data_IF_257640697456
#
_entry.id   IF_257640697456
#
_cell.length_a   1.000
_cell.length_b   1.000
_cell.length_c   1.000
_cell.angle_alpha   90.00
_cell.angle_beta   90.00
_cell.angle_gamma   90.00
#
_symmetry.space_group_name_H-M   'P 1'
#
loop_
_entity.id
_entity.type
_entity.pdbx_description
1 polymer ?
#
# COMPACT_ATOMS: atom_id res chain seq x y z
N UNK A 1 4.97 -2.79 9.32
CA UNK A 1 3.80 -1.86 10.17
C UNK A 1 2.80 -2.22 9.96
N UNK A 2 1.62 -1.64 10.59
CA UNK A 2 0.48 -2.74 10.64
C UNK A 2 -0.61 -2.12 9.49
N UNK A 3 -1.76 -1.37 10.09
CA UNK A 3 -3.08 -1.21 9.33
C UNK A 3 -3.04 0.06 8.44
N UNK A 4 -2.68 1.41 9.24
CA UNK A 4 -2.89 2.86 8.69
C UNK A 4 -1.70 2.96 8.50
N UNK A 5 -0.41 2.83 8.60
CA UNK A 5 0.83 3.02 8.28
C UNK A 5 0.96 3.31 6.74
N UNK A 6 0.76 1.76 6.46
CA UNK A 6 1.01 1.18 5.08
C UNK A 6 0.00 2.15 4.15
N UNK A 7 -1.44 2.43 4.15
CA UNK A 7 -2.31 3.48 2.99
C UNK A 7 -1.84 5.01 3.13
N UNK A 8 -1.82 5.05 4.39
CA UNK A 8 -1.75 6.41 4.74
C UNK A 8 -0.22 6.91 4.35
N UNK A 9 0.81 6.66 4.48
CA UNK A 9 2.38 6.80 4.09
C UNK A 9 2.33 6.88 2.21
N UNK A 10 1.68 5.56 2.02
CA UNK A 10 1.44 5.40 0.51
C UNK A 10 1.07 6.96 -0.83
N UNK A 11 -0.18 6.81 0.33
CA UNK A 11 -1.16 8.03 -0.17
C UNK A 11 -0.27 9.62 -0.22
N UNK A 12 0.20 9.82 0.87
CA UNK A 12 0.97 10.96 1.48
C UNK A 12 2.15 11.17 0.48
N UNK A 13 2.99 10.25 0.42
CA UNK A 13 4.27 10.24 -0.26
C UNK A 13 3.89 10.60 -1.73
N UNK A 14 2.42 9.74 -2.46
CA UNK A 14 2.41 9.57 -4.15
C UNK A 14 1.55 11.09 -4.03
N UNK A 15 0.60 11.88 -3.25
CA UNK A 15 0.14 12.99 -3.07
C UNK A 15 0.86 14.28 -3.08
N UNK A 16 2.04 14.01 -2.39
CA UNK A 16 3.30 14.98 -2.52
C UNK A 16 4.27 15.11 -4.06
N UNK A 17 4.69 14.06 -4.45
CA UNK A 17 5.15 13.47 -5.97
C UNK A 17 4.43 14.31 -6.80
N UNK A 18 2.88 13.86 -6.61
CA UNK A 18 1.90 14.89 -8.07
C UNK A 18 1.60 16.06 -7.91
N UNK A 19 1.64 16.15 -6.64
CA UNK A 19 1.30 17.64 -5.64
C UNK A 19 3.08 19.08 -6.57
N UNK A 20 4.03 18.58 -6.11
CA UNK A 20 5.41 19.12 -6.46
C UNK A 20 5.92 19.01 -7.53
N UNK A 21 5.52 18.21 -8.66
CA UNK A 21 5.85 17.73 -10.07
C UNK A 21 4.47 18.84 -10.53
N UNK A 22 3.92 19.11 -10.00
CA UNK A 22 2.49 20.25 -10.76
C UNK A 22 2.52 21.61 -10.37
N UNK A 23 3.63 21.76 -9.16
CA UNK A 23 4.00 23.22 -8.49
C UNK A 23 2.52 23.44 -7.58
N UNK A 24 1.61 22.70 -7.69
CA UNK A 24 0.74 22.94 -6.67
C UNK A 24 0.18 22.90 -4.93
N UNK A 25 -0.73 23.83 -4.54
CA UNK A 25 -1.05 24.11 -2.96
C UNK A 25 -1.32 22.78 -2.83
N UNK A 26 -0.81 22.40 -1.16
CA UNK A 26 -1.05 21.43 -0.30
C UNK A 26 -2.38 20.99 -0.53
N UNK A 27 -3.53 22.13 -0.77
CA UNK A 27 -4.69 21.41 -0.60
C UNK A 27 -5.36 21.36 -1.81
N UNK A 28 -4.61 20.61 -2.76
CA UNK A 28 -4.53 20.18 -3.78
C UNK A 28 -4.19 19.17 -4.37
N UNK A 29 -3.46 18.29 -3.68
CA UNK A 29 -2.38 17.57 -3.94
C UNK A 29 -3.46 16.46 -4.22
N UNK A 30 -3.98 15.86 -2.92
CA UNK A 30 -4.76 14.85 -3.75
C UNK A 30 -6.19 15.18 -4.93
N UNK A 31 -6.35 16.13 -5.26
CA UNK A 31 -6.70 15.93 -6.82
C UNK A 31 -5.53 16.06 -7.47
N UNK A 32 -4.77 16.33 -7.64
CA UNK A 32 -3.63 16.32 -8.59
C UNK A 32 -3.38 14.83 -8.94
N UNK A 33 -3.38 14.32 -7.93
CA UNK A 33 -3.28 13.01 -7.67
C UNK A 33 -4.23 12.11 -8.54
N UNK A 34 -5.44 12.11 -7.61
CA UNK A 34 -6.41 11.22 -8.17
C UNK A 34 -6.91 12.00 -9.90
N UNK A 35 -5.68 12.80 -10.67
CA UNK A 35 -5.92 13.00 -12.47
C UNK A 35 -5.54 11.54 -12.90
N UNK A 36 -4.18 11.13 -12.05
CA UNK A 36 -3.59 10.31 -12.50
C UNK A 36 -3.76 9.11 -12.51
N UNK A 37 -4.67 8.43 -10.84
CA UNK A 37 -4.49 7.13 -10.71
C UNK A 37 -5.94 7.19 -9.99
N UNK A 38 -6.55 6.05 -9.62
CA UNK A 38 -7.54 5.93 -8.92
C UNK A 38 -7.00 5.91 -7.24
N UNK A 39 -7.63 6.50 -6.44
CA UNK A 39 -6.72 6.45 -4.93
C UNK A 39 -7.19 5.62 -4.60
N UNK A 40 -8.50 5.20 -4.70
CA UNK A 40 -8.93 3.64 -4.06
C UNK A 40 -8.08 2.26 -4.30
N UNK A 41 -7.31 2.53 -5.64
CA UNK A 41 -6.48 1.15 -6.16
C UNK A 41 -5.33 1.35 -5.07
N UNK A 42 -4.81 2.54 -5.44
CA UNK A 42 -3.61 3.13 -4.80
C UNK A 42 -3.67 2.38 -3.25
N UNK A 43 -4.43 3.08 -2.21
CA UNK A 43 -4.59 1.81 -1.03
C UNK A 43 -4.73 0.55 -0.77
N UNK A 44 -5.76 0.23 -1.66
CA UNK A 44 -5.67 -1.54 -1.96
C UNK A 44 -4.21 -2.09 -2.40
N UNK A 45 -3.92 -1.63 -3.11
CA UNK A 45 -2.63 -2.43 -3.62
C UNK A 45 -1.85 -2.05 -2.21
N UNK A 46 -1.29 -1.00 -1.80
CA UNK A 46 -0.72 -0.51 -0.08
C UNK A 46 -1.14 -1.25 0.78
N UNK A 47 -1.97 -2.38 0.56
CA UNK A 47 -2.68 -3.06 1.51
C UNK A 47 -2.33 -4.43 0.99
N UNK A 48 -2.15 -4.65 -0.13
CA UNK A 48 -1.96 -6.27 -1.05
C UNK A 48 -1.12 -6.84 -0.61
N UNK A 49 0.02 -6.80 -0.18
CA UNK A 49 0.76 -7.92 0.00
C UNK A 49 0.13 -9.15 1.44
N UNK A 50 0.04 -7.78 2.43
CA UNK A 50 -0.90 -8.39 3.66
C UNK A 50 -2.12 -8.70 3.59
N UNK A 51 -3.06 -8.66 2.30
CA UNK A 51 -4.17 -8.78 2.25
C UNK A 51 -4.05 -10.42 2.12
N UNK A 52 -2.96 -11.12 1.15
CA UNK A 52 -2.98 -11.90 0.63
C UNK A 52 -1.69 -12.81 1.69
N UNK A 53 -0.79 -12.26 1.89
CA UNK A 53 -0.13 -13.23 2.64
C UNK A 53 -0.33 -13.74 3.91
N UNK A 54 -0.76 -12.49 4.91
CA UNK A 54 -1.21 -13.45 6.06
C UNK A 54 -2.14 -14.16 6.23
N UNK A 55 -3.76 -14.50 5.16
CA UNK A 55 -4.29 -15.28 5.55
C UNK A 55 -3.79 -16.29 5.26
N UNK A 56 -3.17 -16.27 3.88
CA UNK A 56 -2.36 -17.76 3.26
C UNK A 56 -1.24 -18.40 4.23
N UNK A 57 -0.13 -17.39 4.58
CA UNK A 57 0.88 -17.86 5.52
C UNK A 57 0.46 -18.27 7.09
N UNK A 58 -0.33 -17.70 7.86
CA UNK A 58 -0.95 -17.39 9.07
C UNK A 58 -2.01 -18.32 9.79
N UNK A 59 -2.77 -18.58 8.82
CA UNK A 59 -4.38 -18.85 8.68
C UNK A 59 -4.78 -20.24 8.34
N UNK A 60 -4.48 -19.97 7.06
CA UNK A 60 -4.49 -20.95 5.70
C UNK A 60 -3.50 -22.30 5.52
N UNK A 61 -2.15 -22.14 5.69
CA UNK A 61 -1.00 -22.99 5.87
C UNK A 61 0.06 -22.53 6.87
N UNK A 62 -0.63 -21.73 7.91
CA UNK A 62 0.27 -21.98 9.53
C UNK A 62 1.18 -23.12 9.95
N UNK A 63 1.22 -24.18 9.24
CA UNK A 63 1.87 -25.19 9.97
C UNK A 63 3.28 -25.64 8.74
N UNK A 64 2.87 -24.90 7.82
CA UNK A 64 3.39 -24.67 6.60
C UNK A 64 4.47 -24.03 6.68
N UNK A 65 3.90 -22.30 6.10
CA UNK A 65 4.46 -21.49 6.50
C UNK A 65 5.21 -20.72 8.07
N UNK A 66 3.42 -20.81 8.71
CA UNK A 66 3.92 -19.62 9.78
C UNK A 66 4.25 -18.20 9.58
N UNK A 67 4.39 -17.97 8.60
CA UNK A 67 4.72 -16.46 8.48
C UNK A 67 3.67 -15.42 7.46
N UNK A 68 3.52 -14.29 8.01
CA UNK A 68 2.55 -13.46 6.83
C UNK A 68 3.62 -12.40 6.09
N UNK A 69 4.85 -12.33 5.93
CA UNK A 69 5.02 -12.08 4.69
C UNK A 69 5.90 -12.82 3.93
N UNK A 70 5.14 -13.96 2.54
CA UNK A 70 5.64 -14.85 1.97
C UNK A 70 5.50 -14.06 0.10
N UNK A 71 4.45 -14.93 -0.38
CA UNK A 71 4.80 -14.70 -1.93
C UNK A 71 4.29 -13.47 -2.03
N UNK A 72 3.40 -12.42 -1.62
CA UNK A 72 2.85 -11.73 -2.51
C UNK A 72 4.19 -9.70 -1.25
N UNK A 73 4.95 -10.31 -0.50
CA UNK A 73 5.97 -9.78 0.11
C UNK A 73 7.27 -9.93 -0.65
N UNK A 74 7.36 -10.59 -2.33
CA UNK A 74 8.26 -10.87 -2.78
C UNK A 74 8.73 -9.81 -4.10
N UNK A 75 10.10 -9.34 -4.59
CA UNK A 75 10.34 -8.80 -5.44
C UNK A 75 9.31 -9.49 -6.97
N UNK A 76 9.22 -10.27 -7.17
CA UNK A 76 9.08 -11.19 -7.98
C UNK A 76 7.13 -10.74 -8.36
N UNK A 77 6.39 -10.93 -6.99
CA UNK A 77 4.64 -10.17 -6.97
C UNK A 77 4.69 -9.36 -7.95
N UNK A 78 5.69 -8.19 -7.51
CA UNK A 78 5.47 -6.97 -7.50
C UNK A 78 6.10 -6.56 -9.36
N UNK A 79 6.80 -7.65 -9.77
CA UNK A 79 7.51 -7.55 -10.81
C UNK A 79 6.15 -8.04 -12.10
N UNK A 80 5.96 -9.09 -11.61
CA UNK A 80 4.72 -9.69 -12.22
C UNK A 80 3.44 -8.67 -12.35
N UNK A 81 2.77 -8.24 -11.73
CA UNK A 81 1.60 -7.25 -11.43
C UNK A 81 2.32 -5.77 -12.67
N UNK A 82 3.63 -5.16 -12.47
CA UNK A 82 3.86 -4.15 -12.97
C UNK A 82 3.88 -4.27 -14.61
N UNK A 83 4.89 -5.68 -15.05
CA UNK A 83 4.52 -6.09 -16.32
C UNK A 83 3.10 -6.28 -16.78
N UNK A 84 2.51 -6.99 -16.10
CA UNK A 84 0.79 -7.34 -16.82
C UNK A 84 0.45 -5.89 -16.83
N UNK A 85 0.56 -4.84 -15.63
CA UNK A 85 -0.14 -3.57 -15.61
C UNK A 85 0.39 -2.51 -16.78
N UNK A 86 1.92 -2.76 -17.05
CA UNK A 86 2.52 -1.74 -18.27
C UNK A 86 1.63 -2.90 -19.75
N UNK A 87 1.76 -3.86 -19.58
CA UNK A 87 1.16 -4.75 -20.79
C UNK A 87 -0.46 -4.11 -20.95
N UNK A 88 -1.08 -4.03 -19.78
CA UNK A 88 -2.26 -3.44 -20.26
C UNK A 88 -2.41 -2.12 -20.73
N UNK A 89 -1.27 -1.21 -19.53
CA UNK A 89 -1.31 0.19 -20.37
C UNK A 89 -1.10 0.43 -21.67
N UNK A 90 -0.23 -0.82 -22.73
CA UNK A 90 0.21 -0.50 -23.62
C UNK A 90 -0.97 -0.65 -24.60
N UNK A 91 -1.52 -1.64 -24.55
CA UNK A 91 -2.65 -2.33 -25.19
C UNK A 91 -3.90 -1.43 -25.01
N UNK A 92 -4.11 -1.32 -23.98
CA UNK A 92 -5.65 -0.92 -23.27
C UNK A 92 -5.56 0.39 -22.81
N UNK A 93 -5.00 0.92 -22.60
CA UNK A 93 -4.65 2.67 -21.87
C UNK A 93 -4.98 2.44 -20.52
N UNK A 94 -5.27 1.23 -19.72
CA UNK A 94 -5.55 0.90 -18.58
C UNK A 94 -4.49 1.76 -17.54
N UNK A 95 -4.80 1.64 -16.43
CA UNK A 95 -3.32 2.35 -15.14
C UNK A 95 -3.70 1.40 -14.19
N UNK A 96 -5.00 0.87 -14.16
CA UNK A 96 -5.37 0.38 -13.03
C UNK A 96 -4.21 -0.43 -11.84
N UNK A 97 -4.00 -1.31 -12.74
CA UNK A 97 -2.92 -2.44 -12.30
C UNK A 97 -1.91 -1.90 -12.21
N UNK A 98 -0.70 -0.91 -13.09
CA UNK A 98 0.13 -0.07 -12.72
C UNK A 98 0.19 0.58 -11.21
N UNK A 99 -1.16 1.05 -10.84
CA UNK A 99 -1.71 1.54 -9.42
C UNK A 99 -1.66 0.70 -8.56
N UNK A 100 -2.11 -0.45 -8.79
CA UNK A 100 -2.00 -1.52 -7.67
C UNK A 100 -0.74 -1.67 -7.24
N UNK A 101 0.34 -2.27 -8.52
CA UNK A 101 1.59 -2.38 -8.40
C UNK A 101 2.53 -0.97 -7.93
N UNK A 102 2.34 -0.09 -7.91
CA UNK A 102 2.51 0.84 -7.18
C UNK A 102 2.44 1.17 -5.66
N UNK A 103 0.86 0.84 -5.54
CA UNK A 103 0.96 0.33 -3.84
C UNK A 103 1.58 -0.98 -3.22
N UNK A 104 1.66 -2.03 -4.41
CA UNK A 104 2.46 -2.79 -3.72
C UNK A 104 3.58 -2.71 -3.43
N UNK A 105 4.31 -2.18 -4.53
CA UNK A 105 5.75 -1.61 -4.33
C UNK A 105 5.77 -1.06 -3.03
N UNK A 106 5.08 0.11 -3.18
CA UNK A 106 5.17 1.02 -1.14
C UNK A 106 5.09 0.19 -0.49
N UNK A 107 4.07 -0.67 -0.18
CA UNK A 107 3.89 -1.81 0.85
C UNK A 107 5.57 -2.77 1.08
N UNK A 108 6.23 -2.85 0.28
CA UNK A 108 7.68 -3.90 0.41
C UNK A 108 8.42 -2.78 0.70
N UNK A 109 8.57 -1.40 0.45
CA UNK A 109 9.53 -0.52 0.73
C UNK A 109 9.36 -0.42 2.12
N UNK A 110 8.31 0.00 2.72
CA UNK A 110 7.57 0.64 3.98
C UNK A 110 8.23 -0.89 4.96
N UNK A 111 7.95 -1.93 4.43
CA UNK A 111 8.15 -3.13 5.58
C UNK A 111 9.39 -3.12 5.32
N UNK A 112 10.77 -2.33 4.48
CA UNK A 112 11.81 -2.69 4.50
C UNK A 112 12.38 -3.58 4.26
N UNK A 113 11.55 -4.34 3.05
CA UNK A 113 12.27 -5.85 2.80
C UNK A 113 13.16 -6.15 2.23
N UNK A 114 14.11 -5.26 2.20
CA UNK A 114 15.53 -5.16 1.79
C UNK A 114 15.98 -6.14 3.19
N UNK A 115 15.78 -6.14 4.37
CA UNK A 115 16.03 -7.05 5.37
C UNK A 115 16.11 -8.23 5.49
N UNK A 116 14.88 -8.76 5.01
CA UNK A 116 14.75 -10.11 4.57
C UNK A 116 14.96 -10.66 2.95
N UNK A 117 16.51 -10.42 2.44
CA UNK A 117 16.45 -10.88 1.25
C UNK A 117 16.06 -12.05 0.60
N UNK A 118 15.73 -12.96 1.63
CA UNK A 118 15.32 -14.65 1.31
C UNK A 118 14.17 -14.39 0.58
N UNK A 119 13.11 -13.71 1.34
CA UNK A 119 11.85 -13.75 0.69
C UNK A 119 11.64 -12.79 -0.15
N UNK A 120 12.53 -11.29 -0.29
CA UNK A 120 12.69 -10.03 -1.07
C UNK A 120 12.96 -10.76 -2.81
N UNK A 121 13.36 -11.26 -2.76
CA UNK A 121 14.42 -12.30 -3.49
C UNK A 121 13.79 -13.71 -4.40
N UNK A 122 12.60 -14.31 -3.38
CA UNK A 122 12.47 -15.77 -3.61
C UNK A 122 12.09 -15.39 -5.33
N UNK A 123 11.74 -16.89 -5.74
CA UNK A 123 12.85 -17.70 -5.19
C UNK A 123 14.18 -17.99 -5.71
N UNK A 124 14.90 -17.13 -5.94
CA UNK A 124 16.58 -16.97 -6.19
C UNK A 124 17.30 -17.35 -5.54
N UNK A 125 16.88 -17.17 -3.97
CA UNK A 125 17.89 -16.88 -3.18
C UNK A 125 17.49 -18.09 -1.95
N UNK A 126 16.54 -19.13 -2.32
CA UNK A 126 15.94 -20.18 -1.46
C UNK A 126 14.37 -20.33 -2.01
N UNK A 127 13.92 -21.67 -1.43
CA UNK A 127 12.71 -21.73 -1.87
C UNK A 127 11.71 -21.67 -0.26
N UNK A 128 12.42 -21.68 0.56
CA UNK A 128 11.91 -21.87 1.92
C UNK A 128 11.19 -20.07 2.37
N UNK A 129 10.58 -20.03 3.34
CA UNK A 129 10.17 -19.11 3.96
C UNK A 129 10.85 -18.97 5.56
N UNK A 130 11.39 -18.09 6.00
CA UNK A 130 12.08 -18.39 7.59
C UNK A 130 10.34 -18.00 8.09
N UNK A 131 9.99 -18.99 9.55
CA UNK A 131 9.13 -18.96 10.33
C UNK A 131 9.21 -18.18 11.59
N UNK A 132 7.72 -17.47 11.57
CA UNK A 132 7.53 -16.67 12.51
C UNK A 132 7.05 -17.06 14.10
N UNK A 133 7.08 -16.90 14.59
CA UNK A 133 6.36 -17.23 15.90
C UNK A 133 5.04 -16.25 16.75
N UNK A 134 4.19 -17.24 15.95
CA UNK A 134 2.79 -16.63 15.90
C UNK A 134 2.28 -17.25 17.45
N UNK A 135 2.41 -17.05 18.25
CA UNK A 135 2.03 -17.17 19.46
C UNK A 135 1.90 -15.92 20.62
N UNK A 136 0.80 -15.59 20.39
CA UNK A 136 -0.16 -14.45 21.27
C UNK A 136 0.48 -13.20 20.44
N UNK A 137 0.30 -13.72 19.16
CA UNK A 137 1.04 -12.31 17.79
C UNK A 137 0.43 -11.31 18.55
N UNK A 138 -1.30 -11.40 18.66
CA UNK A 138 -1.97 -10.27 18.75
C UNK A 138 -1.54 -9.48 19.66
N UNK A 139 -1.56 -10.00 20.78
CA UNK A 139 -0.83 -9.17 22.30
C UNK A 139 0.36 -8.41 21.97
N UNK A 140 1.77 -9.54 20.92
CA UNK A 140 2.81 -8.83 20.95
C UNK A 140 3.13 -7.76 19.81
N UNK A 141 1.73 -7.56 18.60
CA UNK A 141 1.11 -6.16 18.17
C UNK A 141 0.92 -5.26 18.53
N UNK A 142 -0.30 -5.21 19.68
CA UNK A 142 -0.56 -4.29 20.54
C UNK A 142 0.46 -4.02 21.66
N UNK A 143 1.13 -4.40 22.23
CA UNK A 143 2.29 -4.27 22.71
C UNK A 143 3.15 -3.60 22.36
N UNK A 144 3.62 -3.88 21.44
CA UNK A 144 4.73 -3.25 20.51
C UNK A 144 4.42 -2.10 19.63
N UNK A 145 3.32 -1.44 19.43
CA UNK A 145 2.73 -0.54 19.04
C UNK A 145 2.45 0.55 19.74
N UNK A 146 2.21 0.67 21.15
CA UNK A 146 2.52 0.94 22.65
C UNK A 146 4.26 1.28 22.53
N UNK A 147 4.96 0.69 23.23
CA UNK A 147 6.32 -0.03 23.64
C UNK A 147 7.59 0.79 22.51
N UNK A 148 7.05 0.14 20.92
CA UNK A 148 7.80 0.95 20.17
C UNK A 148 7.21 1.85 19.21
N UNK A 149 8.01 2.74 19.88
CA UNK A 149 7.89 4.47 18.52
C UNK A 149 8.46 3.84 17.12
N UNK A 150 8.95 2.79 16.50
CA UNK A 150 9.69 2.31 15.22
C UNK A 150 7.93 1.37 14.99
N UNK A 151 6.73 1.24 15.58
CA UNK A 151 5.38 0.89 15.22
C UNK A 151 4.81 1.40 14.99
N UNK A 152 5.03 2.42 16.20
CA UNK A 152 3.77 3.69 16.53
C UNK A 152 3.84 4.62 15.75
N UNK A 153 5.46 5.52 15.83
CA UNK A 153 4.89 6.51 14.47
C UNK A 153 4.75 6.50 12.92
N UNK A 154 5.03 5.90 12.35
CA UNK A 154 4.28 5.55 10.96
C UNK A 154 2.43 5.13 10.95
N UNK A 155 2.59 4.44 12.22
CA UNK A 155 0.86 4.54 12.27
C UNK A 155 0.18 5.46 12.67
N UNK A 156 0.59 6.66 12.79
CA UNK A 156 0.46 7.96 13.86
C UNK A 156 0.25 8.60 12.41
N UNK A 157 1.20 8.65 12.07
CA UNK A 157 1.56 9.97 10.27
C UNK A 157 0.58 9.37 9.41
N UNK A 158 0.46 7.88 9.25
CA UNK A 158 -0.20 7.17 8.06
C UNK A 158 -1.78 7.49 8.71
N UNK A 159 -2.04 7.20 9.67
CA UNK A 159 -3.84 7.63 10.45
C UNK A 159 -4.13 9.09 10.19
N UNK A 160 -3.21 9.83 10.53
CA UNK A 160 -3.00 11.56 10.02
C UNK A 160 -3.29 12.18 9.36
N UNK A 161 -2.67 11.30 7.85
CA UNK A 161 -2.78 11.56 6.37
C UNK A 161 -4.21 11.27 6.05
N UNK A 162 -4.41 9.29 6.58
CA UNK A 162 -5.61 9.21 5.94
C UNK A 162 -7.25 10.24 6.80
N UNK A 163 -6.73 10.72 8.06
CA UNK A 163 -7.76 11.59 8.75
C UNK A 163 -8.04 13.09 7.45
N UNK A 164 -6.70 13.91 7.51
CA UNK A 164 -6.62 15.37 6.57
C UNK A 164 -7.55 14.92 5.13
N UNK A 165 -6.66 13.29 4.21
CA UNK A 165 -7.67 13.35 2.98
C UNK A 165 -9.26 13.34 3.22
N UNK A 166 -9.81 12.14 4.21
CA UNK A 166 -11.19 11.92 4.26
C UNK A 166 -11.84 13.29 5.21
N UNK A 167 -10.91 14.10 5.99
CA UNK A 167 -11.49 15.33 6.17
C UNK A 167 -11.70 16.13 4.94
N UNK A 168 -10.78 16.30 4.02
CA UNK A 168 -10.28 17.31 2.74
C UNK A 168 -11.93 16.40 2.00
N UNK A 169 -12.36 15.11 1.64
CA UNK A 169 -13.04 14.88 1.26
C UNK A 169 -14.92 15.28 1.47
N UNK A 170 -14.76 15.55 3.21
CA UNK A 170 -16.49 15.63 3.69
C UNK A 170 -16.27 17.36 3.67
N UNK A 171 -15.29 17.85 3.87
CA UNK A 171 -15.30 19.52 3.63
C UNK A 171 -15.85 19.74 2.22
N UNK A 172 -15.33 19.25 0.99
CA UNK A 172 -15.57 19.38 -0.46
C UNK A 172 -16.73 18.59 -1.17
N UNK A 173 -17.36 18.07 0.17
CA UNK A 173 -18.83 17.50 -0.24
C UNK A 173 -18.48 16.03 -1.77
N UNK A 174 -16.98 15.77 -1.67
CA UNK A 174 -16.62 14.94 -2.49
C UNK A 174 -16.42 13.11 -2.45
N UNK A 175 -16.94 13.11 -0.78
CA UNK A 175 -17.32 11.42 -0.86
C UNK A 175 -18.13 10.73 -1.17
N UNK A 176 -19.33 10.64 -1.98
CA UNK A 176 -19.93 10.17 -2.98
C UNK A 176 -19.42 9.89 -4.33
N UNK A 177 -18.83 10.59 -4.72
CA UNK A 177 -17.81 10.73 -6.05
C UNK A 177 -16.93 9.61 -6.06
N UNK A 178 -16.30 9.88 -4.82
CA UNK A 178 -14.62 9.37 -4.76
C UNK A 178 -15.36 7.99 -4.53
N UNK A 179 -16.13 7.43 -3.85
CA UNK A 179 -16.26 6.34 -3.50
C UNK A 179 -17.17 5.14 -5.12
N UNK A 180 -17.70 6.51 -5.90
CA UNK A 180 -17.99 5.63 -7.18
C UNK A 180 -16.69 5.78 -8.03
N UNK A 181 -16.16 6.78 -8.37
CA UNK A 181 -14.74 6.91 -9.34
C UNK A 181 -13.42 6.61 -8.80
N UNK A 182 -13.45 6.93 -7.51
CA UNK A 182 -12.26 7.18 -6.71
C UNK A 182 -11.57 7.95 -6.94
N UNK A 183 -11.99 8.89 -7.64
CA UNK A 183 -11.39 10.73 -7.84
C UNK A 183 -11.63 11.32 -6.79
N UNK A 184 -11.33 12.55 -7.16
CA UNK A 184 -11.52 13.71 -5.42
C UNK A 184 -12.41 14.88 -6.53
N UNK A 185 -12.53 14.65 -7.73
CA UNK A 185 -12.95 15.70 -8.15
C UNK A 185 -13.09 15.43 -9.85
N UNK A 186 -13.80 16.02 -10.76
CA UNK A 186 -14.14 16.02 -12.35
C UNK A 186 -12.62 16.61 -12.87
N UNK A 187 -11.71 15.76 -13.99
CA UNK A 187 -10.99 16.14 -14.38
C UNK A 187 -11.66 17.35 -15.71
N UNK A 188 -11.21 18.51 -15.04
CA UNK A 188 -12.03 19.79 -15.91
C UNK A 188 -11.04 19.34 -16.92
N UNK A 189 -11.89 19.48 -18.01
CA UNK A 189 -11.44 20.29 -19.38
C UNK A 189 -11.00 21.06 -19.45
N UNK A 190 -9.24 20.96 -19.27
CA UNK A 190 -8.77 22.05 -20.42
C UNK A 190 -8.92 22.24 -22.01
#
# INVERSE_FOLDING_TARGET
>A
MLMFGHPGITLGVAAIVAGAANRQSAANWFFTLSRYVDIRILLVGSLLPDIIDKPVGQFFFRETFSNGRIFSHTLLFFLVLAIAGYYLYRRYRQVWLLTLAAGAFSHLVLDSMWTAPATLFWPLLGLEFEKEELTGWLWNIFKALITQPGMAVPEIIGLGVLAWFGLTLLFKKKVGFFLRYGKTGLSGSG
#
